data_IF_222176630577
#
_entry.id   IF_222176630577
#
_cell.length_a   1.000
_cell.length_b   1.000
_cell.length_c   1.000
_cell.angle_alpha   90.00
_cell.angle_beta   90.00
_cell.angle_gamma   90.00
#
_symmetry.space_group_name_H-M   'P 1'
#
loop_
_entity.id
_entity.type
_entity.pdbx_description
1 polymer ?
#
# COMPACT_ATOMS: atom_id res chain seq x y z
N UNK A 1 11.98 24.35 -7.41
CA UNK A 1 12.67 23.01 -8.19
C UNK A 1 13.25 22.65 -7.19
N UNK A 2 13.11 22.06 -6.25
CA UNK A 2 14.36 21.36 -5.30
C UNK A 2 15.38 20.83 -6.09
N UNK A 3 15.52 20.16 -7.14
CA UNK A 3 16.89 20.00 -7.81
C UNK A 3 17.64 20.68 -8.51
N UNK A 4 17.42 22.24 -8.76
CA UNK A 4 17.54 23.08 -9.78
C UNK A 4 17.97 22.36 -10.92
N UNK A 5 17.24 20.98 -11.77
CA UNK A 5 16.78 20.53 -13.15
C UNK A 5 17.82 19.75 -13.11
N UNK A 6 18.94 19.25 -12.34
CA UNK A 6 19.55 18.21 -12.14
C UNK A 6 19.01 16.87 -11.84
N UNK A 7 17.43 16.89 -11.31
CA UNK A 7 16.83 15.84 -11.53
C UNK A 7 15.28 15.72 -12.30
N UNK A 8 15.48 15.45 -13.66
CA UNK A 8 13.68 15.45 -14.12
C UNK A 8 13.10 13.64 -13.90
N UNK A 9 11.84 14.23 -13.13
CA UNK A 9 10.80 13.26 -13.31
C UNK A 9 9.97 12.90 -13.96
N UNK A 10 9.48 11.89 -14.78
CA UNK A 10 8.45 11.91 -15.87
C UNK A 10 7.53 10.45 -15.03
N UNK A 11 6.15 11.20 -14.69
CA UNK A 11 5.16 10.30 -13.93
C UNK A 11 4.67 9.75 -15.19
N UNK A 12 4.17 8.08 -14.70
CA UNK A 12 3.02 7.48 -15.39
C UNK A 12 2.12 7.13 -14.95
N UNK A 13 1.04 6.44 -15.07
CA UNK A 13 0.08 6.66 -14.31
C UNK A 13 0.02 4.20 -14.67
N UNK A 14 -0.45 3.77 -13.36
CA UNK A 14 0.09 2.28 -13.69
C UNK A 14 -0.67 1.92 -14.86
N UNK A 15 -1.82 2.13 -15.45
CA UNK A 15 -2.71 2.03 -16.48
C UNK A 15 -1.89 2.23 -17.61
N UNK A 16 -0.82 2.89 -17.70
CA UNK A 16 -0.37 3.18 -19.27
C UNK A 16 1.18 2.36 -19.18
N UNK A 17 1.46 2.33 -17.90
CA UNK A 17 3.01 1.21 -18.15
C UNK A 17 2.37 -0.57 -17.79
N UNK A 18 1.77 -0.88 -16.40
CA UNK A 18 1.25 -1.90 -17.03
C UNK A 18 -0.29 -2.49 -16.72
N UNK A 19 -1.20 -1.75 -16.82
CA UNK A 19 -2.96 -1.90 -16.55
C UNK A 19 -2.73 -2.53 -14.91
N UNK A 20 -2.09 -2.70 -14.72
CA UNK A 20 -2.68 -3.03 -13.12
C UNK A 20 -1.59 -2.49 -11.85
N UNK A 21 -2.25 -1.99 -10.98
CA UNK A 21 -0.85 -1.79 -10.00
C UNK A 21 0.07 -2.84 -8.94
N UNK A 22 -0.66 -3.87 -9.14
CA UNK A 22 0.42 -4.90 -8.50
C UNK A 22 1.58 -5.30 -9.35
N UNK A 23 1.69 -4.83 -10.76
CA UNK A 23 2.35 -5.10 -11.37
C UNK A 23 3.48 -4.07 -11.71
N UNK A 24 3.08 -2.51 -11.35
CA UNK A 24 4.41 -1.77 -11.70
C UNK A 24 5.81 -2.11 -10.23
N UNK A 25 5.29 -2.77 -9.11
CA UNK A 25 6.63 -2.88 -8.62
C UNK A 25 7.36 -4.05 -9.45
N UNK A 26 7.20 -5.47 -10.45
CA UNK A 26 7.91 -5.99 -11.37
C UNK A 26 8.60 -5.02 -12.35
N UNK A 27 7.72 -3.88 -12.99
CA UNK A 27 8.47 -3.03 -14.15
C UNK A 27 9.57 -2.08 -13.50
N UNK A 28 9.34 -1.94 -12.18
CA UNK A 28 10.47 -1.28 -11.01
C UNK A 28 11.75 -2.26 -11.34
N UNK A 29 11.34 -2.98 -10.35
CA UNK A 29 12.02 -4.35 -10.39
C UNK A 29 13.04 -4.69 -11.70
N UNK A 30 12.24 -4.95 -13.07
CA UNK A 30 12.94 -5.58 -13.99
C UNK A 30 13.59 -3.83 -15.10
N UNK A 31 14.02 -2.93 -14.49
CA UNK A 31 14.08 -1.77 -14.81
C UNK A 31 12.89 -1.14 -16.16
N UNK A 32 11.94 -1.57 -16.22
CA UNK A 32 10.94 -0.73 -17.38
C UNK A 32 10.63 0.72 -16.73
N UNK A 33 10.96 0.64 -15.28
CA UNK A 33 10.32 1.94 -14.67
C UNK A 33 11.76 2.02 -13.88
N UNK A 34 12.14 3.73 -13.36
CA UNK A 34 13.17 3.26 -12.16
C UNK A 34 12.61 3.46 -10.88
N UNK A 35 11.67 4.22 -10.36
CA UNK A 35 10.96 3.51 -9.35
C UNK A 35 9.00 3.45 -9.44
N UNK A 36 9.21 3.36 -8.08
CA UNK A 36 7.79 2.34 -8.32
C UNK A 36 7.12 3.29 -7.10
N UNK A 37 5.91 4.21 -7.02
CA UNK A 37 5.53 4.97 -5.96
C UNK A 37 3.70 3.61 -6.05
N UNK A 38 3.50 3.01 -5.08
CA UNK A 38 2.46 2.32 -4.92
C UNK A 38 2.42 1.58 -3.60
N UNK A 39 1.12 1.33 -3.07
CA UNK A 39 0.89 0.54 -1.57
C UNK A 39 1.61 -0.30 -1.59
N UNK A 40 2.30 -0.59 -0.35
CA UNK A 40 2.87 -1.73 -0.17
C UNK A 40 2.14 -3.14 -0.19
N UNK A 41 1.18 -2.97 0.32
CA UNK A 41 0.16 -4.15 0.65
C UNK A 41 0.13 -4.85 -1.23
N UNK A 42 0.22 -4.28 -2.07
CA UNK A 42 -0.70 -5.17 -3.21
C UNK A 42 0.94 -6.12 -3.51
N UNK A 43 2.07 -5.48 -2.75
CA UNK A 43 3.22 -6.81 -2.42
C UNK A 43 2.93 -7.93 -1.73
N UNK A 44 2.16 -8.05 -0.70
CA UNK A 44 1.76 -9.23 -0.09
C UNK A 44 1.76 -10.70 -0.30
N UNK A 45 1.49 -10.94 -1.65
CA UNK A 45 1.60 -12.41 -2.52
C UNK A 45 3.00 -12.71 -2.73
N UNK A 46 3.81 -11.48 -2.36
CA UNK A 46 5.44 -11.59 -2.42
C UNK A 46 6.01 -11.94 -1.45
N UNK A 47 5.47 -11.45 -0.17
CA UNK A 47 5.84 -11.58 1.03
C UNK A 47 4.75 -10.41 1.96
N UNK A 48 4.32 -11.21 3.21
CA UNK A 48 3.15 -11.00 3.77
C UNK A 48 3.49 -9.67 4.56
N UNK A 49 4.98 -9.86 4.90
CA UNK A 49 5.50 -8.80 5.63
C UNK A 49 5.04 -7.19 4.86
N UNK A 50 4.87 -7.07 3.55
CA UNK A 50 4.55 -6.02 3.13
C UNK A 50 3.46 -5.34 3.71
N UNK A 51 2.68 -6.03 4.19
CA UNK A 51 1.07 -5.40 4.60
C UNK A 51 1.50 -4.40 6.03
N UNK A 52 2.77 -4.57 6.69
CA UNK A 52 2.96 -3.78 7.89
C UNK A 52 3.91 -2.65 6.96
N UNK A 53 4.22 -2.47 5.51
CA UNK A 53 4.87 -1.37 5.19
C UNK A 53 3.76 -0.05 4.74
N UNK A 54 2.26 -0.53 4.88
CA UNK A 54 1.68 0.48 4.35
C UNK A 54 0.71 0.46 4.99
N UNK A 55 -1.04 0.37 4.59
CA UNK A 55 -1.85 0.53 5.29
C UNK A 55 -2.09 -0.53 6.41
N UNK A 56 -2.52 0.38 7.33
CA UNK A 56 -2.47 -1.36 8.42
C UNK A 56 -3.98 -0.26 9.35
N UNK A 57 -5.01 -1.41 9.07
CA UNK A 57 -6.62 -1.25 9.01
C UNK A 57 -6.63 -1.05 10.84
N UNK A 58 -6.69 0.03 11.30
CA UNK A 58 -6.90 0.32 12.67
C UNK A 58 -5.75 0.75 13.40
N UNK A 59 -4.86 0.50 12.69
CA UNK A 59 -2.86 0.58 13.34
C UNK A 59 -2.67 2.06 14.34
N UNK A 60 -3.58 3.11 13.50
CA UNK A 60 -3.07 4.24 13.36
C UNK A 60 -4.58 5.56 13.90
N UNK A 61 -4.36 6.22 14.51
CA UNK A 61 -5.84 7.14 14.38
C UNK A 61 -5.66 8.50 13.77
N UNK A 62 -4.61 8.62 13.00
CA UNK A 62 -4.43 9.47 12.45
C UNK A 62 -3.17 9.02 11.47
N UNK A 63 -2.55 10.06 9.88
CA UNK A 63 -1.45 10.15 9.28
C UNK A 63 0.03 9.78 9.71
N UNK A 64 -0.02 11.16 10.93
CA UNK A 64 0.97 11.13 11.88
C UNK A 64 1.35 10.15 12.66
N UNK A 65 1.16 9.45 13.24
CA UNK A 65 1.10 8.33 13.70
C UNK A 65 1.90 7.34 13.09
N UNK A 66 1.73 6.72 11.96
CA UNK A 66 1.78 6.13 10.68
C UNK A 66 3.07 6.95 10.56
N UNK A 67 3.49 7.88 10.39
CA UNK A 67 4.83 8.78 9.62
C UNK A 67 6.03 8.47 10.64
N UNK A 68 5.07 8.78 11.71
CA UNK A 68 6.43 8.94 12.95
C UNK A 68 6.92 7.45 13.26
N UNK A 69 5.63 6.00 13.04
CA UNK A 69 6.17 4.89 13.39
C UNK A 69 6.97 4.58 11.78
N UNK A 70 6.74 4.73 10.92
CA UNK A 70 7.36 4.44 9.70
C UNK A 70 8.87 5.22 9.83
N UNK A 71 8.87 6.31 10.62
CA UNK A 71 10.30 7.25 10.79
C UNK A 71 10.96 6.80 11.89
N UNK A 72 10.76 5.92 12.80
CA UNK A 72 11.07 5.23 13.70
C UNK A 72 12.38 4.36 13.37
N UNK A 73 13.80 4.41 13.42
CA UNK A 73 14.76 4.05 13.12
C UNK A 73 14.96 2.57 12.66
N UNK A 74 14.50 1.48 13.70
CA UNK A 74 14.24 0.51 13.21
C UNK A 74 12.85 -0.19 12.16
N UNK A 75 11.75 1.11 12.33
CA UNK A 75 10.69 0.61 11.34
C UNK A 75 10.89 0.82 10.11
N UNK A 76 11.94 2.03 9.92
CA UNK A 76 12.29 2.34 7.97
C UNK A 76 13.79 1.48 8.27
N UNK A 77 14.34 0.83 8.63
CA UNK A 77 15.56 -0.04 8.40
C UNK A 77 14.92 -1.67 7.97
N UNK A 78 13.71 -2.04 8.94
CA UNK A 78 12.92 -2.82 8.46
C UNK A 78 12.76 -3.35 7.09
N UNK A 79 11.65 -1.89 6.92
CA UNK A 79 11.38 -1.84 5.85
C UNK A 79 12.24 -2.07 4.52
N UNK A 80 13.27 -0.88 4.68
CA UNK A 80 13.97 -0.88 3.58
C UNK A 80 14.87 -2.15 3.26
N UNK A 81 15.48 -2.84 4.71
CA UNK A 81 15.61 -4.46 4.24
C UNK A 81 14.45 -5.48 3.56
N UNK A 82 13.44 -5.36 3.31
CA UNK A 82 12.25 -6.07 3.10
C UNK A 82 12.67 -5.86 1.44
N UNK A 83 12.12 -4.44 1.17
CA UNK A 83 12.18 -3.97 -0.41
C UNK A 83 14.08 -4.43 -1.20
N UNK A 84 14.95 -4.47 -0.15
CA UNK A 84 16.23 -5.13 -0.40
C UNK A 84 16.41 -6.35 -1.17
N UNK A 85 15.36 -7.06 -0.74
CA UNK A 85 15.31 -8.18 -0.89
C UNK A 85 15.06 -8.43 -2.13
N UNK A 86 14.29 -7.40 -3.15
CA UNK A 86 13.77 -7.74 -4.02
C UNK A 86 14.86 -6.93 -4.99
N UNK A 87 15.89 -6.43 -5.15
CA UNK A 87 17.03 -5.14 -5.61
C UNK A 87 16.27 -4.06 -5.70
N UNK A 88 15.30 -3.75 -5.27
CA UNK A 88 14.73 -2.42 -4.15
C UNK A 88 15.30 -1.48 -3.23
N UNK A 89 15.02 -0.34 -3.26
CA UNK A 89 15.94 0.67 -2.38
C UNK A 89 14.24 1.70 -2.27
N UNK A 90 14.07 1.83 -0.65
CA UNK A 90 13.52 2.41 -0.12
C UNK A 90 13.48 4.13 -0.31
N UNK A 91 13.09 4.97 -0.85
CA UNK A 91 13.49 6.45 -1.56
C UNK A 91 12.56 7.25 -0.17
N UNK A 92 11.22 6.79 -0.13
CA UNK A 92 10.66 7.45 0.88
C UNK A 92 9.11 7.10 1.02
N UNK A 93 8.21 7.43 2.25
CA UNK A 93 7.10 6.77 2.36
C UNK A 93 5.87 7.90 1.50
N UNK A 94 5.00 7.21 1.27
CA UNK A 94 3.64 8.01 0.91
C UNK A 94 2.60 7.28 1.56
N UNK A 95 1.49 8.10 2.18
CA UNK A 95 0.79 7.99 3.31
C UNK A 95 -0.46 8.19 3.03
N UNK A 96 -1.32 7.77 2.47
CA UNK A 96 -2.66 7.68 2.49
C UNK A 96 -3.49 8.56 3.48
N UNK A 97 -4.73 9.37 3.08
CA UNK A 97 -5.24 10.22 4.25
C UNK A 97 -6.63 8.63 4.89
N UNK A 98 -7.18 9.07 5.73
CA UNK A 98 -8.59 8.23 6.21
C UNK A 98 -8.76 7.63 5.25
N UNK A 99 -8.99 6.20 4.99
CA UNK A 99 -10.18 5.65 3.94
C UNK A 99 -11.58 5.63 4.61
N UNK A 100 -12.61 5.33 3.66
CA UNK A 100 -14.01 5.65 4.13
C UNK A 100 -14.80 4.40 3.57
N UNK A 101 -15.65 3.67 3.96
CA UNK A 101 -16.64 3.08 3.39
C UNK A 101 -17.19 3.38 2.60
N UNK A 102 -17.73 2.75 1.61
CA UNK A 102 -18.96 3.66 0.89
C UNK A 102 -19.80 2.24 0.39
N UNK A 103 -21.18 2.46 0.77
CA UNK A 103 -21.64 1.38 0.09
C UNK A 103 -22.72 1.71 -0.10
N UNK A 104 -23.65 0.96 -1.01
CA UNK A 104 -25.05 0.94 -1.87
C UNK A 104 -26.38 0.60 -0.82
N UNK A 105 -25.84 -0.01 0.01
CA UNK A 105 -26.92 -0.08 1.19
C UNK A 105 -25.97 0.23 2.83
N UNK A 106 -27.02 -0.06 3.44
CA UNK A 106 -26.68 0.83 5.19
C UNK A 106 -25.83 -0.37 5.43
N UNK A 107 -24.89 0.11 6.38
CA UNK A 107 -24.08 -1.25 6.99
C UNK A 107 -24.25 -0.47 8.40
N UNK A 108 -25.48 -0.72 9.49
CA UNK A 108 -25.36 -0.18 10.58
C UNK A 108 -24.64 -0.53 11.82
N UNK A 109 -24.24 -2.07 11.60
CA UNK A 109 -23.49 -2.08 12.48
C UNK A 109 -22.46 -3.71 11.77
N UNK A 110 -21.60 -4.36 12.27
CA UNK A 110 -20.43 -5.06 11.77
C UNK A 110 -20.86 -6.17 11.62
N UNK A 111 -22.33 -7.41 11.84
CA UNK A 111 -23.17 -8.03 11.39
C UNK A 111 -23.24 -8.01 10.04
N UNK A 112 -23.88 -6.44 10.25
CA UNK A 112 -24.46 -6.42 8.39
C UNK A 112 -23.45 -6.35 7.15
N UNK A 113 -22.02 -6.28 7.52
CA UNK A 113 -21.14 -6.68 6.69
C UNK A 113 -21.03 -8.20 6.02
N UNK A 114 -21.51 -9.30 6.71
CA UNK A 114 -21.37 -10.42 6.47
C UNK A 114 -22.48 -10.75 5.02
N UNK A 115 -21.69 -11.15 3.70
CA UNK A 115 -21.97 -11.81 2.57
C UNK A 115 -22.35 -10.25 1.82
N UNK A 116 -21.68 -9.51 2.40
CA UNK A 116 -21.46 -8.52 1.56
C UNK A 116 -20.09 -8.64 0.19
N UNK A 117 -20.04 -8.27 -1.16
CA UNK A 117 -19.27 -8.25 -1.94
C UNK A 117 -18.68 -7.00 -1.54
N UNK A 118 -17.09 -6.79 -1.30
CA UNK A 118 -16.34 -5.80 -1.36
C UNK A 118 -15.17 -5.67 -1.95
N UNK A 119 -15.03 -4.70 -2.37
CA UNK A 119 -13.69 -4.29 -2.86
C UNK A 119 -12.43 -3.85 -1.66
N UNK A 120 -11.66 -4.30 -1.59
CA UNK A 120 -10.83 -4.43 -0.45
C UNK A 120 -9.19 -4.12 -1.06
N UNK A 121 -8.07 -3.38 -1.14
CA UNK A 121 -6.81 -3.59 -0.73
C UNK A 121 -6.47 -4.99 -0.68
N UNK A 122 -5.38 -5.61 -1.35
CA UNK A 122 -5.19 -7.37 -0.80
C UNK A 122 -4.46 -7.11 0.50
N UNK A 123 -4.03 -8.00 1.06
CA UNK A 123 -3.46 -8.38 2.31
C UNK A 123 -4.68 -8.01 3.73
N UNK A 124 -3.92 -7.11 4.65
CA UNK A 124 -5.11 -7.48 6.09
C UNK A 124 -5.77 -7.12 6.07
N UNK A 125 -6.57 -6.08 5.42
CA UNK A 125 -7.84 -5.18 4.96
C UNK A 125 -8.50 -6.30 4.96
N UNK A 126 -8.05 -7.07 3.68
CA UNK A 126 -8.89 -8.63 2.68
C UNK A 126 -9.43 -9.50 3.62
N UNK A 127 -8.18 -9.51 4.54
CA UNK A 127 -8.46 -10.66 6.13
C UNK A 127 -9.60 -9.94 6.72
N UNK A 128 -9.09 -9.06 7.13
CA UNK A 128 -9.97 -8.26 7.79
C UNK A 128 -11.58 -8.33 7.94
N UNK A 129 -12.26 -8.51 6.25
CA UNK A 129 -13.00 -8.50 6.12
C UNK A 129 -13.54 -9.84 5.61
N UNK A 130 -13.00 -10.51 5.45
CA UNK A 130 -12.72 -12.34 5.00
C UNK A 130 -13.79 -12.54 6.78
N UNK A 131 -12.88 -12.38 7.44
CA UNK A 131 -13.38 -13.23 8.86
C UNK A 131 -14.50 -12.09 9.60
N UNK A 132 -15.11 -11.41 8.89
CA UNK A 132 -16.36 -10.46 8.98
C UNK A 132 -17.62 -11.02 8.49
N UNK A 133 -16.77 -12.45 7.58
CA UNK A 133 -18.03 -12.96 6.78
C UNK A 133 -18.45 -12.03 5.48
N UNK A 134 -17.26 -11.13 4.78
CA UNK A 134 -17.87 -10.62 3.64
C UNK A 134 -16.70 -10.81 2.52
N UNK A 135 -17.07 -11.00 1.23
CA UNK A 135 -16.60 -11.56 -0.27
C UNK A 135 -15.91 -10.02 -0.30
N UNK A 136 -14.68 -10.14 0.15
CA UNK A 136 -13.77 -9.29 -1.14
C UNK A 136 -13.03 -9.96 -2.13
#
# INVERSE_FOLDING_TARGET
>A
MFSGGSLKVEMFYSSSVTGKSAEVFNSAQTGIIDCDMTGAGYQTGKNAAFQFAGDVMGGYDNPYQQYDFLKFPGAQDAVDALYNKYGMTLIGWWIPGHESLISSKPIPDVPSIKDFKFRSPPGMESMIFSALGAKP
#
